data_IF_407699103585
#
_entry.id   IF_407699103585
#
_cell.length_a   1.000
_cell.length_b   1.000
_cell.length_c   1.000
_cell.angle_alpha   90.00
_cell.angle_beta   90.00
_cell.angle_gamma   90.00
#
_symmetry.space_group_name_H-M   'P 1'
#
loop_
_entity.id
_entity.type
_entity.pdbx_description
1 polymer ?
#
# COMPACT_ATOMS: atom_id res chain seq x y z
N UNK A 1 -69.50 38.75 7.27
CA UNK A 1 -68.90 39.92 6.69
C UNK A 1 -67.47 40.22 6.88
N UNK A 2 -66.46 39.81 6.34
CA UNK A 2 -64.96 40.24 6.62
C UNK A 2 -64.39 40.15 5.16
N UNK A 3 -64.94 42.14 4.32
CA UNK A 3 -63.70 41.73 3.22
C UNK A 3 -62.63 42.62 3.92
N UNK A 4 -61.80 41.06 3.51
CA UNK A 4 -60.51 41.83 3.96
C UNK A 4 -59.50 42.59 3.00
N UNK A 5 -59.51 43.69 3.64
CA UNK A 5 -58.76 45.13 3.23
C UNK A 5 -57.64 44.65 2.32
N UNK A 6 -57.16 44.02 1.49
CA UNK A 6 -56.16 44.25 0.21
C UNK A 6 -55.77 45.70 0.32
N UNK A 7 -54.77 45.93 0.77
CA UNK A 7 -54.79 47.62 0.25
C UNK A 7 -54.87 47.67 -1.33
N UNK A 8 -55.24 48.92 -1.58
CA UNK A 8 -55.25 48.95 -2.98
C UNK A 8 -54.19 49.39 -3.61
N UNK A 9 -53.04 50.06 -2.66
CA UNK A 9 -51.67 49.97 -3.40
C UNK A 9 -50.64 49.32 -2.49
N UNK A 10 -50.25 47.69 -2.55
CA UNK A 10 -49.82 47.56 -1.49
C UNK A 10 -48.07 47.62 -2.15
N UNK A 11 -47.36 48.60 -1.02
CA UNK A 11 -45.94 48.55 -1.21
C UNK A 11 -45.36 47.61 -0.79
N UNK A 12 -45.12 46.75 -1.65
CA UNK A 12 -43.82 45.73 -1.46
C UNK A 12 -42.55 46.07 -1.19
N UNK A 13 -42.00 46.00 0.35
CA UNK A 13 -40.69 46.84 0.56
C UNK A 13 -39.65 45.67 0.78
N UNK A 14 -39.14 45.55 -0.30
CA UNK A 14 -38.23 44.85 -0.30
C UNK A 14 -36.83 44.98 0.22
N UNK A 15 -36.60 44.20 1.22
CA UNK A 15 -35.78 44.69 2.06
C UNK A 15 -34.23 43.50 2.11
N UNK A 16 -33.79 44.18 1.38
CA UNK A 16 -32.22 43.77 0.84
C UNK A 16 -31.43 44.30 1.94
N UNK A 17 -31.74 44.50 2.97
CA UNK A 17 -30.88 45.01 3.95
C UNK A 17 -30.46 44.06 4.59
N UNK A 18 -31.90 42.84 5.13
CA UNK A 18 -32.04 42.28 5.98
C UNK A 18 -31.20 40.88 5.44
N UNK A 19 -31.39 40.52 4.62
CA UNK A 19 -30.45 39.14 4.46
C UNK A 19 -29.16 39.67 4.55
N UNK A 20 -28.66 40.83 3.97
CA UNK A 20 -27.21 41.02 3.93
C UNK A 20 -26.77 41.34 5.48
N UNK A 21 -27.22 41.47 6.52
CA UNK A 21 -26.78 41.71 7.99
C UNK A 21 -26.77 40.42 8.32
N UNK A 22 -27.76 39.21 8.00
CA UNK A 22 -27.97 38.14 8.71
C UNK A 22 -26.80 37.14 8.39
N UNK A 23 -25.96 37.50 7.11
CA UNK A 23 -25.28 36.65 6.23
C UNK A 23 -24.24 37.08 5.92
N UNK A 24 -23.91 38.15 6.39
CA UNK A 24 -22.37 38.65 6.14
C UNK A 24 -21.65 38.41 6.41
N UNK A 25 -20.23 37.96 5.24
CA UNK A 25 -19.50 37.51 5.15
C UNK A 25 -19.61 35.96 5.37
N UNK A 26 -20.38 35.38 5.32
CA UNK A 26 -20.69 33.73 5.04
C UNK A 26 -20.87 33.43 3.46
N UNK A 27 -20.11 32.82 3.30
CA UNK A 27 -19.55 31.79 1.67
C UNK A 27 -19.87 30.15 2.16
N UNK A 28 -20.39 30.10 1.10
CA UNK A 28 -20.81 28.39 0.94
C UNK A 28 -19.44 28.01 -0.68
N UNK A 29 -18.54 27.20 -0.34
CA UNK A 29 -17.24 27.14 -0.96
C UNK A 29 -17.88 25.79 -1.54
N UNK A 30 -17.35 25.49 -2.68
CA UNK A 30 -17.62 24.02 -3.50
C UNK A 30 -16.13 23.59 -4.10
N UNK A 31 -16.06 22.88 -4.54
CA UNK A 31 -15.04 22.20 -5.90
C UNK A 31 -16.14 21.37 -6.81
N UNK A 32 -15.37 22.29 -7.42
CA UNK A 32 -16.39 22.13 -9.19
C UNK A 32 -14.72 21.31 -10.15
N UNK A 33 -15.52 20.36 -10.78
CA UNK A 33 -15.05 20.08 -12.06
C UNK A 33 -15.47 19.90 -13.11
N UNK A 34 -15.18 21.12 -14.40
CA UNK A 34 -15.21 21.26 -15.60
C UNK A 34 -14.75 20.51 -16.55
N UNK A 35 -15.22 19.74 -16.78
CA UNK A 35 -14.77 18.44 -18.01
C UNK A 35 -15.58 19.22 -19.86
N UNK A 36 -14.00 19.36 -20.00
CA UNK A 36 -13.94 19.87 -21.31
C UNK A 36 -13.90 18.53 -22.53
N UNK A 37 -13.35 17.52 -22.18
CA UNK A 37 -12.95 16.39 -22.63
C UNK A 37 -13.00 15.80 -24.16
N UNK A 38 -14.66 16.38 -24.35
CA UNK A 38 -15.26 16.46 -25.82
C UNK A 38 -14.85 17.37 -26.55
N UNK A 39 -14.08 18.55 -26.40
CA UNK A 39 -13.43 19.06 -27.02
C UNK A 39 -11.73 18.61 -27.58
N UNK A 40 -11.29 19.21 -29.00
CA UNK A 40 -10.02 18.62 -29.23
C UNK A 40 -8.68 18.94 -28.49
N UNK A 41 -8.96 19.94 -27.90
CA UNK A 41 -7.69 20.36 -27.24
C UNK A 41 -8.37 20.87 -25.41
N UNK A 42 -9.52 19.97 -25.14
CA UNK A 42 -10.27 20.19 -23.74
C UNK A 42 -9.25 19.21 -22.95
N UNK A 43 -9.55 19.60 -21.54
CA UNK A 43 -8.94 18.75 -20.63
C UNK A 43 -9.81 19.35 -19.30
N UNK A 44 -9.10 18.24 -17.97
CA UNK A 44 -10.27 18.26 -16.97
C UNK A 44 -9.80 19.58 -15.77
N UNK A 45 -10.81 20.67 -15.69
CA UNK A 45 -9.95 21.43 -14.88
C UNK A 45 -11.03 22.04 -13.77
N UNK A 46 -9.96 21.73 -12.71
CA UNK A 46 -10.29 22.01 -11.10
C UNK A 46 -10.92 23.67 -10.89
N UNK A 47 -11.93 24.00 -10.67
CA UNK A 47 -12.35 25.05 -9.96
C UNK A 47 -13.24 24.82 -8.74
N UNK A 48 -13.18 26.33 -7.46
CA UNK A 48 -13.96 26.74 -6.88
C UNK A 48 -15.32 27.48 -7.08
N UNK A 49 -15.76 27.29 -6.90
CA UNK A 49 -16.90 27.95 -6.86
C UNK A 49 -18.18 28.50 -5.35
N UNK A 50 -17.62 30.04 -5.16
CA UNK A 50 -18.26 30.63 -4.01
C UNK A 50 -19.42 31.35 -4.32
N UNK A 51 -20.08 30.77 -3.38
CA UNK A 51 -21.62 31.29 -3.10
C UNK A 51 -21.88 32.33 -2.01
N UNK A 52 -22.16 33.38 -2.30
CA UNK A 52 -22.24 34.11 -1.35
C UNK A 52 -23.97 34.57 -1.19
N UNK A 53 -24.19 34.07 0.26
CA UNK A 53 -25.72 33.86 1.03
C UNK A 53 -25.77 35.57 1.25
N UNK A 54 -25.49 36.53 1.86
CA UNK A 54 -25.65 37.54 1.65
C UNK A 54 -26.41 38.68 0.51
N UNK A 55 -26.35 37.64 -0.79
CA UNK A 55 -26.61 38.40 -1.89
C UNK A 55 -27.14 37.61 -3.02
N UNK A 56 -27.18 36.22 -2.93
CA UNK A 56 -27.27 35.14 -3.59
C UNK A 56 -26.51 35.20 -5.05
N UNK A 57 -24.84 35.39 -5.39
CA UNK A 57 -24.27 35.68 -6.19
C UNK A 57 -23.15 34.65 -6.25
N UNK A 58 -22.72 33.97 -7.44
CA UNK A 58 -21.69 33.07 -7.40
C UNK A 58 -20.76 33.43 -8.39
N UNK A 59 -19.63 33.35 -7.30
CA UNK A 59 -18.12 33.38 -7.85
C UNK A 59 -17.46 32.09 -8.51
N UNK A 60 -16.57 32.07 -9.75
CA UNK A 60 -16.23 30.86 -10.14
C UNK A 60 -14.35 31.05 -10.01
N UNK A 61 -13.51 30.16 -9.53
CA UNK A 61 -11.98 30.70 -9.98
C UNK A 61 -11.29 29.41 -10.36
N UNK A 62 -10.82 29.39 -10.91
CA UNK A 62 -9.78 28.21 -11.37
C UNK A 62 -8.69 27.88 -10.60
N UNK A 63 -8.21 26.68 -10.23
CA UNK A 63 -7.46 25.97 -9.43
C UNK A 63 -6.35 25.86 -10.08
N UNK A 64 -4.94 26.78 -10.14
CA UNK A 64 -3.86 26.44 -11.65
C UNK A 64 -3.15 25.76 -10.48
N UNK A 65 -2.25 25.22 -10.70
CA UNK A 65 -1.39 24.21 -10.60
C UNK A 65 -0.10 24.58 -11.10
N UNK A 66 0.97 24.58 -10.58
CA UNK A 66 2.59 24.50 -11.00
C UNK A 66 2.42 23.68 -11.85
N UNK A 67 3.23 24.05 -13.00
CA UNK A 67 3.52 23.74 -13.99
C UNK A 67 2.61 23.17 -15.40
N UNK A 68 1.52 23.63 -15.47
CA UNK A 68 -0.32 23.60 -15.82
C UNK A 68 0.11 24.12 -16.80
N UNK A 69 1.08 24.79 -17.03
CA UNK A 69 1.63 25.98 -18.32
C UNK A 69 -0.02 26.90 -18.86
N UNK A 70 -0.98 27.56 -18.05
CA UNK A 70 -1.50 28.43 -18.66
C UNK A 70 -1.11 29.65 -17.87
N UNK A 71 -2.21 30.94 -17.96
CA UNK A 71 -1.79 32.27 -18.00
C UNK A 71 -2.41 32.41 -16.24
N UNK A 72 -1.83 33.16 -15.26
CA UNK A 72 -2.49 32.89 -13.72
C UNK A 72 -3.46 34.15 -13.66
N UNK A 73 -4.25 33.81 -15.16
CA UNK A 73 -5.92 34.79 -14.27
C UNK A 73 -6.75 33.81 -13.64
N UNK A 74 -6.71 33.81 -12.38
CA UNK A 74 -7.71 32.47 -11.14
C UNK A 74 -9.02 32.87 -11.42
N UNK A 75 -9.57 34.23 -12.06
CA UNK A 75 -11.13 34.31 -12.08
C UNK A 75 -11.44 34.01 -13.37
N UNK A 76 -12.51 32.75 -13.31
CA UNK A 76 -13.27 32.38 -14.56
C UNK A 76 -14.47 32.88 -14.95
N UNK A 77 -15.43 33.31 -13.37
CA UNK A 77 -16.54 33.76 -13.13
C UNK A 77 -16.14 34.85 -12.41
N UNK A 78 -16.81 36.16 -12.71
CA UNK A 78 -17.22 37.31 -11.84
C UNK A 78 -18.49 37.28 -10.94
N UNK A 79 -18.00 37.94 -9.71
CA UNK A 79 -19.04 37.30 -8.65
C UNK A 79 -20.49 37.90 -9.69
N UNK A 80 -21.56 37.61 -9.56
CA UNK A 80 -23.14 37.74 -10.19
C UNK A 80 -24.07 36.69 -9.75
N UNK A 81 -25.18 36.73 -10.20
CA UNK A 81 -26.33 35.79 -10.10
C UNK A 81 -26.14 35.17 -11.53
N UNK A 82 -26.48 33.69 -11.39
CA UNK A 82 -26.16 32.83 -12.41
C UNK A 82 -27.84 32.22 -12.24
N UNK A 83 -27.96 32.75 -13.98
CA UNK A 83 -29.31 32.34 -13.92
C UNK A 83 -29.16 30.67 -14.13
N UNK A 84 -30.73 29.84 -14.19
CA UNK A 84 -30.20 28.63 -14.31
C UNK A 84 -30.50 28.08 -15.71
N UNK A 85 -30.91 28.83 -17.11
CA UNK A 85 -31.04 28.95 -17.83
C UNK A 85 -30.26 29.62 -18.50
N UNK A 86 -29.77 29.50 -19.65
CA UNK A 86 -29.22 30.52 -20.65
C UNK A 86 -29.91 31.08 -21.24
N UNK A 87 -30.16 32.79 -20.68
CA UNK A 87 -31.00 34.03 -20.69
C UNK A 87 -30.55 34.74 -21.73
N UNK A 88 -31.30 34.71 -23.62
CA UNK A 88 -30.75 35.55 -24.36
C UNK A 88 -30.63 37.08 -24.09
N UNK A 89 -29.71 37.79 -24.60
CA UNK A 89 -29.32 39.45 -24.35
C UNK A 89 -30.51 40.32 -24.39
N UNK A 90 -30.81 40.54 -23.19
CA UNK A 90 -31.87 41.40 -23.21
C UNK A 90 -31.98 42.61 -23.66
N UNK A 91 -32.56 43.47 -24.31
CA UNK A 91 -33.33 44.71 -24.68
C UNK A 91 -32.64 45.79 -23.46
N UNK A 92 -32.19 46.52 -23.66
CA UNK A 92 -32.32 47.98 -22.27
C UNK A 92 -33.89 48.36 -21.92
N UNK A 93 -33.85 48.30 -20.55
CA UNK A 93 -35.27 48.69 -20.25
C UNK A 93 -36.38 47.14 -20.16
N UNK A 94 -35.76 46.34 -20.85
CA UNK A 94 -36.82 45.01 -20.46
C UNK A 94 -37.14 44.22 -19.24
N UNK A 95 -35.94 44.57 -18.96
CA UNK A 95 -35.51 44.35 -17.13
C UNK A 95 -35.75 45.15 -16.07
N UNK A 96 -36.82 45.71 -15.88
CA UNK A 96 -37.10 47.07 -14.36
C UNK A 96 -38.14 46.01 -13.39
N UNK A 97 -37.11 46.35 -12.15
CA UNK A 97 -38.09 46.46 -11.12
C UNK A 97 -39.65 47.00 -11.24
N UNK A 98 -40.00 47.36 -11.55
CA UNK A 98 -40.99 47.74 -11.50
C UNK A 98 -41.36 48.37 -13.17
N UNK A 99 -42.60 47.80 -13.50
CA UNK A 99 -42.96 47.44 -14.54
C UNK A 99 -44.35 48.88 -14.70
N UNK A 100 -44.18 49.72 -15.86
CA UNK A 100 -45.12 50.54 -16.19
C UNK A 100 -46.12 50.37 -17.05
N UNK A 101 -47.66 50.55 -16.53
CA UNK A 101 -48.99 50.04 -16.91
C UNK A 101 -49.10 51.11 -18.19
N UNK A 102 -49.38 52.23 -17.80
CA UNK A 102 -49.47 53.35 -18.50
C UNK A 102 -48.46 54.77 -18.45
N UNK A 103 -48.01 55.53 -19.57
CA UNK A 103 -47.64 57.24 -18.93
C UNK A 103 -48.54 58.09 -19.71
N UNK A 104 -48.86 58.82 -18.77
CA UNK A 104 -49.72 60.13 -18.92
C UNK A 104 -48.95 61.11 -19.44
N UNK A 105 -49.31 62.08 -20.14
CA UNK A 105 -48.63 63.45 -20.42
C UNK A 105 -47.51 63.54 -21.00
N UNK A 106 -46.92 64.57 -22.10
CA UNK A 106 -45.87 65.16 -23.07
C UNK A 106 -44.45 64.81 -22.11
N UNK A 107 -43.50 64.08 -22.92
CA UNK A 107 -41.69 63.58 -22.46
C UNK A 107 -41.44 65.28 -22.12
N UNK A 108 -41.61 64.81 -20.75
CA UNK A 108 -40.49 66.31 -19.78
C UNK A 108 -41.26 66.13 -18.39
N UNK A 109 -41.10 67.14 -17.94
CA UNK A 109 -41.12 67.69 -16.57
C UNK A 109 -43.24 67.97 -17.19
N UNK A 110 -43.55 66.73 -15.91
CA UNK A 110 -45.33 66.65 -15.53
C UNK A 110 -45.53 65.91 -16.20
N UNK A 111 -45.03 64.64 -16.67
CA UNK A 111 -45.77 63.05 -16.96
C UNK A 111 -45.48 62.00 -15.88
N UNK A 112 -46.72 61.89 -15.51
CA UNK A 112 -47.33 60.66 -14.76
C UNK A 112 -47.88 59.40 -15.46
N UNK A 113 -47.12 58.56 -14.39
CA UNK A 113 -46.76 57.01 -14.90
C UNK A 113 -47.61 56.55 -13.56
N UNK A 114 -48.65 55.57 -13.93
CA UNK A 114 -49.10 54.13 -13.27
C UNK A 114 -48.48 52.93 -13.28
N UNK A 115 -47.74 52.58 -12.08
CA UNK A 115 -46.82 51.25 -12.27
C UNK A 115 -48.07 50.02 -11.89
N UNK A 116 -47.59 49.25 -13.01
CA UNK A 116 -48.40 47.90 -13.24
C UNK A 116 -48.20 47.23 -11.90
N UNK A 117 -49.27 47.07 -10.84
CA UNK A 117 -49.13 46.53 -9.80
C UNK A 117 -49.10 44.73 -9.77
N UNK A 118 -49.40 44.02 -11.20
CA UNK A 118 -49.51 42.63 -11.19
C UNK A 118 -48.86 42.46 -12.17
N UNK A 119 -47.46 43.34 -12.63
CA UNK A 119 -46.50 42.35 -12.80
C UNK A 119 -46.35 41.74 -14.33
N UNK A 120 -47.35 41.82 -14.74
CA UNK A 120 -48.01 41.22 -16.11
C UNK A 120 -46.90 40.58 -16.87
N UNK A 121 -46.11 41.91 -17.40
CA UNK A 121 -44.70 41.89 -18.06
C UNK A 121 -43.27 41.80 -17.98
N UNK A 122 -43.07 41.46 -16.53
CA UNK A 122 -42.13 40.82 -15.77
C UNK A 122 -41.48 39.95 -16.11
N UNK A 123 -40.13 39.82 -16.77
CA UNK A 123 -39.29 38.91 -16.95
C UNK A 123 -39.10 38.29 -15.72
N UNK A 124 -39.32 37.11 -15.13
CA UNK A 124 -39.24 35.77 -14.24
C UNK A 124 -37.67 35.46 -14.66
N UNK A 125 -36.52 35.54 -14.08
CA UNK A 125 -35.37 34.89 -14.40
C UNK A 125 -35.13 34.18 -13.63
N UNK A 126 -35.20 32.61 -13.44
CA UNK A 126 -34.73 31.67 -12.38
C UNK A 126 -33.24 31.58 -11.89
N UNK A 127 -32.82 31.58 -10.85
CA UNK A 127 -31.55 31.89 -10.36
C UNK A 127 -31.20 30.62 -9.28
N UNK A 128 -30.10 30.05 -9.65
CA UNK A 128 -29.45 29.25 -8.60
C UNK A 128 -30.10 29.71 -7.22
N UNK A 129 -30.09 29.24 -6.42
CA UNK A 129 -30.14 28.93 -4.66
C UNK A 129 -29.47 28.24 -4.44
N UNK A 130 -29.03 28.36 -3.16
CA UNK A 130 -28.14 27.49 -2.57
C UNK A 130 -29.10 25.43 -2.21
N UNK A 131 -30.00 25.94 -2.15
CA UNK A 131 -30.78 24.61 -2.32
C UNK A 131 -30.63 24.08 -3.39
N UNK A 132 -30.22 24.49 -4.93
CA UNK A 132 -29.86 23.95 -6.16
C UNK A 132 -28.47 23.48 -5.93
N UNK A 133 -27.53 23.85 -4.84
CA UNK A 133 -25.82 23.17 -4.68
C UNK A 133 -25.66 22.03 -4.17
N UNK A 134 -26.07 20.80 -4.52
CA UNK A 134 -25.58 19.51 -3.67
C UNK A 134 -24.31 18.93 -4.41
N UNK A 135 -23.51 18.04 -3.28
CA UNK A 135 -22.46 17.47 -3.75
C UNK A 135 -23.21 16.36 -5.09
N UNK A 136 -22.47 16.25 -6.59
CA UNK A 136 -22.63 15.50 -7.50
C UNK A 136 -23.98 15.99 -8.30
N UNK A 137 -24.07 17.08 -8.22
CA UNK A 137 -25.10 17.97 -9.02
C UNK A 137 -24.09 18.50 -10.31
N UNK A 138 -24.89 18.99 -11.37
CA UNK A 138 -23.96 19.76 -12.53
C UNK A 138 -24.81 21.04 -12.48
N UNK A 139 -24.13 21.85 -12.58
CA UNK A 139 -24.85 23.28 -13.13
C UNK A 139 -24.18 23.58 -14.20
N UNK A 140 -25.24 24.25 -14.80
CA UNK A 140 -24.72 25.17 -16.03
C UNK A 140 -24.18 26.40 -15.84
N UNK A 141 -22.83 26.96 -16.34
CA UNK A 141 -22.72 28.01 -15.96
C UNK A 141 -22.52 28.76 -17.84
N UNK A 142 -23.43 29.35 -17.87
CA UNK A 142 -23.62 29.80 -19.65
C UNK A 142 -23.25 28.78 -20.67
N UNK A 143 -23.72 27.75 -20.34
CA UNK A 143 -23.55 26.39 -21.38
C UNK A 143 -22.26 25.69 -21.72
N UNK A 144 -21.63 25.77 -19.95
CA UNK A 144 -21.12 25.20 -19.29
C UNK A 144 -20.84 24.30 -18.14
N UNK A 145 -20.76 22.84 -18.08
CA UNK A 145 -21.21 22.22 -17.20
C UNK A 145 -20.03 21.59 -16.35
N UNK A 146 -20.38 21.82 -14.73
CA UNK A 146 -19.89 21.91 -13.87
C UNK A 146 -20.36 20.90 -12.84
N UNK A 147 -19.36 19.52 -12.47
CA UNK A 147 -19.81 18.76 -11.32
C UNK A 147 -19.13 19.42 -10.78
N UNK A 148 -19.97 19.43 -9.29
CA UNK A 148 -19.77 19.72 -7.41
C UNK A 148 -19.54 18.59 -6.97
N UNK A 149 -18.17 17.98 -6.69
CA UNK A 149 -17.52 17.05 -6.92
C UNK A 149 -17.02 17.03 -4.73
N UNK A 150 -16.80 17.91 -4.50
CA UNK A 150 -16.37 18.09 -2.85
C UNK A 150 -16.88 19.34 -2.93
N UNK A 151 -17.40 19.60 -0.94
CA UNK A 151 -17.63 21.28 -0.61
C UNK A 151 -17.08 21.56 1.13
N UNK A 152 -16.83 22.36 1.29
CA UNK A 152 -16.26 23.03 2.38
C UNK A 152 -16.79 22.67 3.73
N UNK A 153 -15.79 22.39 4.95
CA UNK A 153 -16.64 22.30 6.67
C UNK A 153 -17.74 22.84 6.52
N UNK A 154 -17.01 24.43 6.67
CA UNK A 154 -18.83 25.11 6.73
C UNK A 154 -19.75 24.97 6.09
N UNK A 155 -19.55 24.53 4.46
CA UNK A 155 -20.90 24.27 3.94
C UNK A 155 -21.29 23.28 4.44
N UNK A 156 -20.89 22.51 4.86
CA UNK A 156 -21.33 21.01 5.29
C UNK A 156 -22.22 21.33 6.71
N UNK A 157 -21.37 22.09 7.86
CA UNK A 157 -22.52 22.34 8.41
C UNK A 157 -23.69 23.44 8.52
N UNK A 158 -23.75 24.20 7.48
CA UNK A 158 -24.52 24.95 6.70
C UNK A 158 -26.03 24.27 6.17
N UNK A 159 -25.44 23.64 5.55
CA UNK A 159 -26.15 22.19 4.68
C UNK A 159 -27.10 21.45 5.98
N UNK A 160 -26.28 20.86 6.39
CA UNK A 160 -27.05 20.18 7.83
C UNK A 160 -28.17 21.07 9.05
N UNK A 161 -27.28 21.94 9.18
CA UNK A 161 -28.41 23.29 10.31
C UNK A 161 -29.68 23.35 8.98
N UNK A 162 -29.33 23.95 8.11
CA UNK A 162 -30.59 24.39 7.17
C UNK A 162 -31.43 23.80 6.61
N UNK A 163 -31.13 22.40 5.71
CA UNK A 163 -31.44 21.69 4.97
C UNK A 163 -32.06 20.03 6.03
N UNK A 164 -30.85 19.64 7.06
CA UNK A 164 -30.95 18.59 7.59
C UNK A 164 -30.16 17.22 7.34
N UNK A 165 -29.58 17.94 5.51
CA UNK A 165 -28.61 16.93 4.97
C UNK A 165 -27.20 16.34 5.41
N UNK A 166 -27.41 15.49 5.52
CA UNK A 166 -25.99 14.94 6.15
C UNK A 166 -24.47 13.90 5.45
N UNK A 167 -25.34 13.60 4.03
CA UNK A 167 -24.75 13.00 3.03
C UNK A 167 -23.78 13.83 2.17
N UNK A 168 -22.33 13.96 2.50
CA UNK A 168 -21.38 15.10 1.78
C UNK A 168 -20.26 13.53 1.22
N UNK A 169 -20.69 12.32 0.56
CA UNK A 169 -19.32 11.86 0.49
C UNK A 169 -19.13 12.46 -0.56
N UNK A 170 -17.01 12.64 -0.92
CA UNK A 170 -16.60 13.48 -2.13
C UNK A 170 -16.24 12.33 -3.62
N UNK A 171 -16.90 12.91 -4.45
CA UNK A 171 -17.05 12.11 -5.53
C UNK A 171 -15.04 12.19 -6.06
N UNK A 172 -14.65 10.88 -6.09
CA UNK A 172 -13.18 10.74 -6.44
C UNK A 172 -13.54 10.82 -7.97
N UNK A 173 -12.86 11.52 -9.03
CA UNK A 173 -12.89 12.04 -10.24
C UNK A 173 -11.42 11.15 -10.93
N UNK A 174 -10.09 11.10 -9.82
CA UNK A 174 -8.67 10.44 -10.48
C UNK A 174 -8.85 9.35 -10.12
N UNK A 175 -7.97 8.68 -11.07
CA UNK A 175 -7.60 7.00 -10.48
C UNK A 175 -6.08 7.11 -10.01
N UNK A 176 -6.20 6.63 -8.55
CA UNK A 176 -4.91 6.54 -8.32
C UNK A 176 -3.88 6.19 -8.79
N UNK A 177 -2.57 6.86 -8.91
CA UNK A 177 -1.44 7.21 -9.67
C UNK A 177 -1.61 5.47 -10.06
N UNK A 178 -1.27 4.29 -11.03
CA UNK A 178 -0.67 3.76 -10.83
C UNK A 178 0.71 2.99 -10.10
N UNK A 179 0.81 1.75 -9.71
CA UNK A 179 2.64 1.89 -8.86
C UNK A 179 3.02 1.21 -10.38
N UNK A 180 4.42 1.69 -10.18
CA UNK A 180 5.13 1.52 -11.11
C UNK A 180 5.40 -0.22 -10.96
N UNK A 181 5.09 -0.30 -12.39
CA UNK A 181 5.30 -2.37 -12.35
C UNK A 181 7.20 -2.67 -11.94
N UNK A 182 7.12 -3.55 -10.64
CA UNK A 182 8.47 -3.71 -10.94
C UNK A 182 9.54 -4.25 -11.55
N UNK A 183 10.71 -4.25 -11.59
CA UNK A 183 11.54 -4.79 -12.62
C UNK A 183 11.87 -6.05 -12.33
N UNK A 184 11.72 -7.37 -12.93
CA UNK A 184 11.87 -8.45 -13.00
C UNK A 184 13.41 -8.45 -13.19
N UNK A 185 14.07 -9.08 -12.46
CA UNK A 185 15.46 -9.76 -12.43
C UNK A 185 15.91 -10.98 -13.65
N UNK A 186 16.04 -10.90 -14.33
CA UNK A 186 16.70 -11.92 -15.56
C UNK A 186 17.02 -12.53 -14.85
N UNK A 187 17.11 -14.39 -15.15
CA UNK A 187 17.65 -15.86 -14.69
C UNK A 187 19.08 -15.60 -14.95
N UNK A 188 19.66 -16.05 -14.12
CA UNK A 188 21.41 -16.20 -13.79
C UNK A 188 22.10 -16.81 -15.23
N UNK A 189 23.06 -16.32 -15.65
CA UNK A 189 23.75 -16.46 -17.16
C UNK A 189 24.71 -17.76 -17.18
N UNK A 190 24.92 -18.42 -15.69
CA UNK A 190 25.71 -19.21 -15.49
C UNK A 190 27.07 -18.94 -15.42
N UNK A 191 27.65 -17.79 -15.41
CA UNK A 191 28.97 -17.59 -15.94
C UNK A 191 29.31 -16.34 -14.12
N UNK A 192 30.08 -16.50 -13.88
CA UNK A 192 30.86 -16.09 -12.45
C UNK A 192 30.15 -16.62 -11.22
N UNK A 193 30.15 -15.38 -10.41
CA UNK A 193 28.73 -16.17 -9.50
C UNK A 193 27.17 -15.47 -9.82
N UNK A 194 26.12 -16.14 -8.83
CA UNK A 194 24.78 -15.03 -8.60
C UNK A 194 24.62 -14.16 -8.26
N UNK A 195 25.67 -13.67 -7.05
CA UNK A 195 25.75 -12.21 -6.47
C UNK A 195 26.08 -11.42 -7.06
N UNK A 196 27.17 -11.57 -8.17
CA UNK A 196 28.07 -10.75 -9.31
C UNK A 196 27.36 -10.37 -10.47
N UNK A 197 26.26 -11.31 -11.23
CA UNK A 197 25.60 -11.16 -11.90
C UNK A 197 24.27 -10.41 -11.77
N UNK A 198 23.82 -10.71 -10.09
CA UNK A 198 22.91 -9.90 -9.59
C UNK A 198 23.25 -8.15 -9.55
N UNK A 199 24.67 -7.59 -9.57
CA UNK A 199 25.16 -6.48 -8.92
C UNK A 199 25.34 -5.85 -10.52
N UNK A 200 25.34 -6.76 -11.49
CA UNK A 200 25.71 -6.45 -12.65
C UNK A 200 24.24 -6.17 -13.49
N UNK A 201 22.88 -6.63 -13.11
CA UNK A 201 21.79 -6.38 -13.17
C UNK A 201 21.40 -5.17 -12.67
N UNK A 202 21.91 -4.89 -11.26
CA UNK A 202 21.16 -3.54 -10.33
C UNK A 202 21.52 -1.94 -10.83
N UNK A 203 22.73 -2.14 -11.46
CA UNK A 203 23.89 -0.78 -12.12
C UNK A 203 24.21 -0.85 -13.13
N UNK A 204 24.55 0.04 -13.99
CA UNK A 204 25.52 -0.01 -15.21
C UNK A 204 26.79 -0.05 -15.19
N UNK A 205 27.03 0.55 -13.76
CA UNK A 205 28.67 0.10 -13.02
C UNK A 205 28.57 -0.46 -11.82
N UNK A 206 28.63 -2.11 -12.16
CA UNK A 206 28.98 -3.04 -11.59
C UNK A 206 29.24 -2.78 -10.10
N UNK A 207 28.90 -2.89 -8.95
CA UNK A 207 29.55 -3.01 -7.69
C UNK A 207 29.76 -4.36 -7.08
N UNK A 208 31.12 -4.65 -6.79
CA UNK A 208 31.47 -5.75 -6.07
C UNK A 208 30.34 -6.37 -4.85
N UNK A 209 30.31 -7.61 -5.05
CA UNK A 209 29.28 -8.01 -4.00
C UNK A 209 29.69 -7.63 -2.55
N UNK A 210 28.99 -7.78 -1.74
CA UNK A 210 29.55 -7.33 -0.29
C UNK A 210 29.11 -8.44 0.71
N UNK A 211 29.93 -8.80 1.02
CA UNK A 211 30.27 -9.95 2.27
C UNK A 211 29.23 -9.38 3.36
N UNK A 212 28.84 -10.39 4.27
CA UNK A 212 28.25 -10.05 5.32
C UNK A 212 29.40 -10.21 6.74
N UNK A 213 30.34 -8.69 6.67
CA UNK A 213 30.93 -8.46 7.15
C UNK A 213 30.71 -8.97 8.79
N UNK A 214 30.01 -8.35 9.25
CA UNK A 214 29.39 -8.40 10.82
C UNK A 214 29.47 -10.36 10.84
N UNK A 215 28.44 -11.00 10.11
CA UNK A 215 28.45 -12.60 10.64
C UNK A 215 29.89 -13.30 10.11
N UNK A 216 31.02 -12.59 9.66
CA UNK A 216 32.30 -12.99 9.34
C UNK A 216 32.94 -12.75 10.58
N UNK A 217 33.25 -11.28 11.17
CA UNK A 217 33.79 -11.28 12.42
C UNK A 217 32.96 -12.35 13.90
N UNK A 218 31.82 -12.22 14.13
CA UNK A 218 31.22 -12.28 15.31
C UNK A 218 31.48 -13.99 15.26
N UNK A 219 31.94 -14.83 13.76
CA UNK A 219 31.65 -16.20 13.49
C UNK A 219 33.07 -16.55 13.36
N UNK A 220 34.20 -15.77 12.76
CA UNK A 220 35.50 -16.10 13.12
C UNK A 220 36.43 -16.83 13.96
N UNK A 221 37.03 -17.08 13.93
CA UNK A 221 38.45 -17.95 15.14
C UNK A 221 38.54 -16.88 15.93
N UNK A 222 38.19 -16.37 17.42
CA UNK A 222 38.31 -16.36 18.55
C UNK A 222 39.21 -16.76 19.34
N UNK A 223 40.66 -16.72 18.89
CA UNK A 223 41.62 -17.06 19.52
C UNK A 223 41.82 -18.74 19.46
N UNK A 224 41.84 -19.10 20.59
CA UNK A 224 41.65 -20.74 20.39
C UNK A 224 40.27 -21.67 20.05
N UNK A 225 39.39 -20.52 19.77
CA UNK A 225 38.26 -20.87 19.95
C UNK A 225 37.45 -21.19 18.08
N UNK A 226 37.71 -22.02 17.64
CA UNK A 226 37.13 -22.06 16.13
C UNK A 226 35.32 -22.06 16.40
N UNK A 227 34.99 -21.24 15.36
CA UNK A 227 33.55 -21.65 15.40
C UNK A 227 33.01 -22.27 14.15
N UNK A 228 33.84 -23.86 14.16
CA UNK A 228 33.42 -24.82 12.60
C UNK A 228 32.69 -25.79 13.39
N UNK A 229 31.41 -26.33 12.60
CA UNK A 229 31.17 -27.21 12.85
C UNK A 229 31.42 -28.37 12.51
N UNK A 230 31.87 -29.73 13.49
CA UNK A 230 32.43 -30.55 12.50
C UNK A 230 31.39 -32.14 12.61
N UNK A 231 31.37 -32.65 11.33
CA UNK A 231 30.80 -33.82 11.37
C UNK A 231 31.29 -35.32 11.29
N UNK A 232 30.87 -36.43 11.97
CA UNK A 232 31.88 -37.21 10.85
C UNK A 232 30.52 -37.76 10.05
N UNK A 233 30.40 -38.66 8.75
CA UNK A 233 29.96 -39.16 7.58
C UNK A 233 30.02 -39.99 7.22
N UNK A 234 29.34 -40.82 6.52
CA UNK A 234 29.56 -42.14 5.59
C UNK A 234 29.23 -41.93 4.48
N UNK A 235 30.03 -42.27 3.53
CA UNK A 235 29.05 -42.08 1.98
C UNK A 235 28.56 -43.13 1.52
N UNK A 236 27.06 -42.60 1.31
CA UNK A 236 26.06 -43.26 0.65
C UNK A 236 26.19 -43.90 -0.65
N UNK A 237 26.69 -45.21 -1.22
CA UNK A 237 27.65 -45.43 -2.38
C UNK A 237 27.08 -46.74 -2.64
N UNK A 238 27.00 -47.49 -3.27
CA UNK A 238 26.55 -48.89 -3.82
C UNK A 238 27.58 -49.70 -4.06
N UNK A 239 29.37 -49.17 -3.97
CA UNK A 239 30.37 -49.45 -3.90
C UNK A 239 30.48 -50.20 -2.85
N UNK A 240 31.14 -51.67 -2.66
CA UNK A 240 31.24 -51.54 -1.13
C UNK A 240 32.72 -51.38 -0.50
N UNK A 241 33.59 -51.07 -1.59
CA UNK A 241 34.65 -50.35 -0.85
C UNK A 241 34.75 -49.06 -0.37
N UNK A 242 33.22 -48.39 -1.23
CA UNK A 242 33.38 -46.74 -0.15
C UNK A 242 32.18 -46.62 1.35
N UNK A 243 31.56 -47.99 1.31
CA UNK A 243 31.37 -48.27 2.97
C UNK A 243 31.28 -47.94 4.11
N UNK A 244 33.28 -48.71 4.04
CA UNK A 244 33.91 -48.28 5.12
C UNK A 244 34.37 -47.28 5.49
N UNK A 245 34.26 -46.12 3.98
CA UNK A 245 35.33 -44.21 4.07
C UNK A 245 34.13 -44.06 4.76
N UNK A 246 34.99 -43.44 6.03
CA UNK A 246 34.36 -42.22 6.94
C UNK A 246 34.93 -40.79 6.57
N UNK A 247 33.94 -39.54 6.65
CA UNK A 247 34.36 -38.49 5.96
C UNK A 247 33.85 -37.65 7.63
N UNK A 248 34.65 -36.52 6.91
CA UNK A 248 34.39 -35.38 8.26
C UNK A 248 34.44 -34.04 7.78
N UNK A 249 33.11 -33.84 7.78
CA UNK A 249 32.43 -32.62 7.02
C UNK A 249 32.21 -31.20 7.88
N UNK A 250 33.39 -30.36 7.71
CA UNK A 250 33.46 -29.22 8.33
C UNK A 250 32.76 -28.36 7.87
N UNK A 251 31.40 -27.24 8.76
CA UNK A 251 31.17 -26.59 8.13
C UNK A 251 31.59 -24.90 8.92
N UNK A 252 32.00 -23.99 8.55
CA UNK A 252 32.27 -23.11 8.73
C UNK A 252 31.17 -21.78 8.63
N UNK A 253 31.02 -21.34 9.91
CA UNK A 253 29.96 -20.44 10.42
C UNK A 253 30.21 -18.96 10.01
N UNK A 254 31.48 -18.60 9.62
CA UNK A 254 31.96 -17.42 9.04
C UNK A 254 31.23 -16.91 7.67
N UNK A 255 31.54 -17.94 6.72
CA UNK A 255 30.94 -17.97 4.93
C UNK A 255 29.91 -18.90 4.73
N UNK A 256 29.53 -19.64 5.57
CA UNK A 256 28.54 -20.52 5.02
C UNK A 256 29.49 -21.55 4.37
N UNK A 257 30.36 -21.84 4.06
CA UNK A 257 31.17 -22.68 2.91
C UNK A 257 31.30 -24.24 3.87
N UNK A 258 31.71 -25.39 2.90
CA UNK A 258 31.88 -26.81 3.77
C UNK A 258 33.07 -27.29 2.93
N UNK A 259 33.49 -27.89 4.22
CA UNK A 259 35.09 -28.39 3.44
C UNK A 259 34.93 -29.87 4.08
N UNK A 260 34.69 -30.99 2.81
CA UNK A 260 35.00 -32.60 3.53
C UNK A 260 36.13 -33.09 3.13
N UNK A 261 36.77 -33.61 4.52
CA UNK A 261 37.87 -34.02 4.34
C UNK A 261 38.18 -35.98 5.06
N UNK A 262 38.76 -36.38 4.23
CA UNK A 262 39.24 -37.81 4.39
C UNK A 262 40.46 -38.22 4.96
N UNK A 263 39.96 -38.67 6.46
CA UNK A 263 41.04 -39.32 7.37
C UNK A 263 42.41 -40.23 7.05
N UNK A 264 43.10 -40.22 6.68
CA UNK A 264 44.38 -41.18 6.23
C UNK A 264 44.33 -42.88 6.80
N UNK A 265 43.53 -44.00 6.44
CA UNK A 265 43.61 -45.04 7.24
C UNK A 265 44.58 -46.08 7.01
N UNK A 266 45.54 -46.63 7.85
CA UNK A 266 46.85 -47.29 8.00
C UNK A 266 46.15 -48.36 6.89
N UNK A 267 46.59 -48.94 5.67
CA UNK A 267 46.17 -50.35 5.46
C UNK A 267 44.90 -50.46 4.63
N UNK A 268 44.23 -49.07 4.39
CA UNK A 268 43.08 -49.21 3.42
C UNK A 268 43.35 -49.70 2.06
N UNK A 269 44.40 -48.29 1.68
CA UNK A 269 44.90 -48.89 0.09
C UNK A 269 44.40 -47.34 -0.42
N UNK A 270 43.61 -46.77 0.37
CA UNK A 270 43.64 -45.22 -0.44
C UNK A 270 44.14 -43.94 0.27
N UNK A 271 44.39 -42.56 -0.42
CA UNK A 271 45.29 -42.03 -0.30
C UNK A 271 43.72 -41.23 0.60
N UNK A 272 43.61 -40.80 1.67
CA UNK A 272 43.52 -39.57 2.79
C UNK A 272 43.90 -38.56 1.97
N UNK A 273 43.26 -37.30 2.22
CA UNK A 273 43.13 -35.82 2.11
C UNK A 273 41.87 -35.18 1.83
N UNK A 274 41.60 -34.00 1.78
CA UNK A 274 41.03 -33.21 0.97
C UNK A 274 39.85 -33.97 -0.11
N UNK A 275 38.47 -34.10 0.41
CA UNK A 275 37.90 -35.00 -0.82
C UNK A 275 36.93 -33.95 -1.08
N UNK A 276 36.71 -32.54 -0.57
CA UNK A 276 35.98 -31.31 -1.40
C UNK A 276 36.90 -30.36 -0.36
N UNK A 277 37.30 -29.35 -1.26
CA UNK A 277 37.88 -28.55 -0.92
C UNK A 277 36.77 -27.04 -0.43
N UNK A 278 37.15 -26.44 0.76
CA UNK A 278 36.26 -25.30 1.30
C UNK A 278 35.60 -24.72 0.45
N UNK A 279 34.12 -24.65 -0.26
CA UNK A 279 33.18 -24.03 -1.03
C UNK A 279 31.88 -24.21 -0.44
N UNK A 280 31.20 -23.16 -1.37
CA UNK A 280 29.53 -22.96 -1.07
C UNK A 280 29.26 -23.84 -1.97
N UNK A 281 28.15 -25.17 -1.57
CA UNK A 281 27.29 -26.25 -1.81
C UNK A 281 26.31 -25.64 -1.90
N UNK A 282 25.39 -26.02 -3.10
CA UNK A 282 24.13 -25.67 -3.65
C UNK A 282 23.40 -26.93 -4.23
N UNK A 283 22.53 -26.51 -3.12
CA UNK A 283 21.04 -28.25 -2.88
C UNK A 283 20.47 -28.37 -4.49
N UNK A 284 20.75 -29.62 -4.17
CA UNK A 284 20.27 -30.31 -5.52
C UNK A 284 19.10 -29.60 -6.15
N UNK A 285 17.95 -29.17 -5.07
CA UNK A 285 16.39 -29.00 -5.56
C UNK A 285 16.91 -27.19 -6.02
N UNK A 286 17.71 -26.96 -6.17
CA UNK A 286 17.59 -25.13 -6.40
C UNK A 286 17.38 -24.55 -5.72
N UNK A 287 17.19 -24.77 -4.78
CA UNK A 287 16.85 -23.95 -3.47
C UNK A 287 17.59 -23.49 -2.49
N UNK A 288 18.89 -23.03 -2.60
CA UNK A 288 20.03 -22.26 -2.85
C UNK A 288 21.10 -23.20 -2.44
N UNK A 289 21.52 -22.74 -1.33
CA UNK A 289 22.96 -23.47 -0.54
C UNK A 289 22.61 -23.87 0.72
N UNK A 290 23.53 -25.24 0.88
CA UNK A 290 23.20 -25.70 1.93
C UNK A 290 23.61 -24.94 3.16
N UNK A 291 22.87 -24.57 4.17
CA UNK A 291 22.66 -23.88 6.01
C UNK A 291 23.62 -25.12 6.80
N UNK A 292 23.60 -24.68 7.87
CA UNK A 292 23.98 -25.08 9.04
C UNK A 292 22.54 -25.66 9.27
N UNK A 293 21.94 -25.48 9.30
CA UNK A 293 20.10 -26.27 9.82
C UNK A 293 20.57 -27.58 8.85
N UNK A 294 20.85 -28.13 7.32
CA UNK A 294 20.54 -28.86 7.19
C UNK A 294 21.60 -30.24 7.38
N UNK A 295 22.47 -29.59 8.40
CA UNK A 295 23.40 -30.66 8.52
C UNK A 295 23.10 -31.01 10.12
N UNK A 296 22.50 -32.11 10.32
CA UNK A 296 22.01 -32.79 11.69
C UNK A 296 22.75 -34.39 11.55
N UNK A 297 22.28 -34.99 12.62
CA UNK A 297 22.70 -35.75 13.02
C UNK A 297 21.95 -37.06 12.56
N UNK A 298 22.28 -38.26 11.14
CA UNK A 298 20.84 -38.70 10.90
C UNK A 298 20.51 -38.00 9.17
N UNK A 299 20.84 -37.29 8.56
CA UNK A 299 20.69 -36.88 7.70
C UNK A 299 21.44 -37.28 6.50
N UNK A 300 20.77 -36.99 5.37
CA UNK A 300 21.21 -37.70 3.90
C UNK A 300 21.48 -36.24 3.08
N UNK A 301 22.81 -36.10 3.09
CA UNK A 301 23.32 -34.56 2.22
C UNK A 301 23.99 -34.81 0.74
N UNK A 302 23.70 -34.15 -0.05
CA UNK A 302 24.39 -34.68 -1.50
C UNK A 302 25.31 -33.34 -1.74
N UNK A 303 26.92 -33.66 -2.15
CA UNK A 303 27.56 -32.94 -2.26
C UNK A 303 27.96 -33.49 -3.61
N UNK A 304 27.84 -32.44 -4.86
CA UNK A 304 28.74 -32.80 -6.17
C UNK A 304 28.10 -33.77 -6.39
N UNK A 305 26.59 -34.43 -6.77
CA UNK A 305 26.37 -36.18 -6.24
C UNK A 305 27.34 -37.04 -5.83
N UNK A 306 27.70 -36.77 -4.95
CA UNK A 306 28.19 -37.69 -3.74
C UNK A 306 27.11 -37.79 -2.55
N UNK A 307 26.20 -38.41 -1.95
CA UNK A 307 25.51 -39.00 -0.92
C UNK A 307 26.20 -39.30 0.18
N UNK A 308 25.96 -38.36 1.33
CA UNK A 308 26.67 -38.66 2.57
C UNK A 308 25.63 -39.02 3.34
N UNK A 309 25.63 -39.74 4.48
CA UNK A 309 25.07 -39.33 5.44
C UNK A 309 25.74 -39.05 6.68
N UNK A 310 25.27 -38.45 7.99
CA UNK A 310 25.98 -37.76 8.97
C UNK A 310 25.33 -38.85 10.01
N UNK A 311 26.83 -39.68 10.10
CA UNK A 311 26.85 -40.33 11.81
C UNK A 311 26.58 -40.08 12.83
N UNK A 312 27.60 -38.64 13.06
CA UNK A 312 27.94 -38.28 14.33
C UNK A 312 28.65 -36.81 14.50
N UNK A 313 28.14 -36.09 15.41
CA UNK A 313 28.73 -34.92 15.68
C UNK A 313 30.16 -34.42 16.23
N UNK A 314 30.75 -33.60 16.25
CA UNK A 314 31.42 -32.99 17.37
C UNK A 314 31.24 -32.34 18.32
N UNK A 315 31.34 -32.64 19.61
CA UNK A 315 31.09 -32.42 21.26
C UNK A 315 30.90 -30.65 20.97
N UNK A 316 31.45 -30.13 20.14
CA UNK A 316 31.21 -28.40 20.24
C UNK A 316 30.36 -28.14 18.89
N UNK A 317 29.75 -28.97 17.93
CA UNK A 317 29.19 -29.07 17.13
C UNK A 317 27.71 -28.90 17.70
N UNK A 318 27.41 -30.66 18.62
CA UNK A 318 26.41 -30.46 19.79
C UNK A 318 25.91 -29.28 20.89
N UNK A 319 26.76 -29.14 21.08
CA UNK A 319 26.70 -27.74 22.12
C UNK A 319 25.92 -26.59 21.71
N UNK A 320 27.16 -25.97 20.24
CA UNK A 320 26.65 -25.16 19.41
C UNK A 320 24.86 -25.08 19.35
N UNK A 321 24.57 -26.04 18.75
CA UNK A 321 23.32 -26.22 17.97
C UNK A 321 22.42 -26.81 19.22
N UNK A 322 22.58 -27.33 20.23
CA UNK A 322 21.40 -27.03 21.39
C UNK A 322 21.66 -25.73 22.18
N UNK A 323 22.41 -25.20 22.34
CA UNK A 323 22.81 -23.59 22.38
C UNK A 323 21.68 -22.94 21.73
N UNK A 324 21.88 -23.15 20.49
CA UNK A 324 20.97 -21.96 19.55
C UNK A 324 19.54 -22.91 18.81
N UNK A 325 19.01 -23.78 19.98
CA UNK A 325 18.06 -24.66 19.62
C UNK A 325 16.42 -23.94 19.67
N UNK A 326 16.44 -22.55 18.50
CA UNK A 326 15.62 -21.75 18.23
C UNK A 326 15.62 -21.90 16.76
N UNK A 327 17.24 -21.93 16.21
CA UNK A 327 16.86 -21.95 14.78
C UNK A 327 16.97 -23.62 14.56
N UNK A 328 17.75 -24.35 15.00
CA UNK A 328 17.74 -26.04 14.96
C UNK A 328 16.27 -26.46 15.77
N UNK A 329 15.60 -26.38 14.52
CA UNK A 329 14.50 -27.78 15.51
C UNK A 329 14.71 -28.89 16.16
N UNK A 330 15.66 -29.81 15.42
CA UNK A 330 16.70 -31.25 15.53
C UNK A 330 16.68 -31.14 16.93
N UNK A 331 17.33 -30.06 17.77
CA UNK A 331 17.91 -30.01 18.94
C UNK A 331 16.21 -29.48 20.14
N UNK A 332 15.33 -29.14 19.52
CA UNK A 332 14.49 -28.26 20.06
C UNK A 332 13.89 -29.53 21.24
N UNK A 333 14.22 -30.00 22.48
CA UNK A 333 13.46 -30.58 23.60
C UNK A 333 12.30 -30.60 23.63
N UNK A 334 11.57 -30.16 23.61
CA UNK A 334 10.17 -29.21 23.73
C UNK A 334 9.62 -29.92 22.58
N UNK A 335 9.85 -29.17 21.51
CA UNK A 335 9.35 -29.86 20.34
C UNK A 335 8.99 -30.97 19.67
N UNK A 336 10.77 -31.80 20.44
CA UNK A 336 11.18 -33.48 20.47
C UNK A 336 9.75 -34.09 21.69
N UNK A 337 9.40 -33.79 22.61
CA UNK A 337 9.06 -34.39 23.47
C UNK A 337 7.31 -33.91 23.36
N UNK A 338 6.65 -33.09 22.64
CA UNK A 338 5.22 -32.47 22.30
C UNK A 338 5.43 -34.29 20.96
N UNK A 339 6.13 -34.80 19.99
CA UNK A 339 5.85 -35.18 19.12
C UNK A 339 6.19 -36.53 19.74
N UNK A 340 6.95 -36.80 20.48
CA UNK A 340 7.01 -37.99 21.30
C UNK A 340 5.96 -38.31 22.27
N UNK A 341 5.49 -37.20 22.84
CA UNK A 341 4.25 -37.33 23.45
C UNK A 341 3.03 -38.06 22.68
N UNK A 342 2.63 -37.75 21.75
CA UNK A 342 1.77 -38.22 20.35
C UNK A 342 1.84 -39.55 20.01
N UNK A 343 3.21 -40.32 19.80
CA UNK A 343 3.45 -41.00 19.68
C UNK A 343 3.35 -42.38 20.58
N UNK A 344 3.64 -42.01 21.61
CA UNK A 344 3.86 -42.33 23.44
C UNK A 344 2.42 -43.01 22.98
N UNK A 345 1.12 -42.01 22.95
CA UNK A 345 0.22 -41.91 23.31
C UNK A 345 -0.62 -42.93 22.56
N UNK A 346 -0.32 -42.84 21.11
CA UNK A 346 -0.77 -44.39 20.58
C UNK A 346 -0.23 -45.53 20.43
N UNK A 347 1.24 -45.90 20.72
CA UNK A 347 1.82 -46.97 20.91
C UNK A 347 2.13 -47.44 22.33
N UNK A 348 1.74 -46.84 23.05
CA UNK A 348 2.05 -46.96 24.94
C UNK A 348 2.38 -48.19 25.47
N UNK A 349 1.41 -49.68 25.37
CA UNK A 349 2.13 -51.03 25.11
C UNK A 349 3.20 -51.47 24.89
N UNK A 350 3.72 -50.69 23.30
CA UNK A 350 4.53 -51.24 22.58
C UNK A 350 5.81 -50.61 23.37
N UNK A 351 5.83 -49.91 23.69
CA UNK A 351 7.04 -48.56 24.01
C UNK A 351 7.45 -49.01 25.81
N UNK A 352 6.62 -49.29 26.81
CA UNK A 352 6.40 -49.77 27.50
C UNK A 352 7.26 -51.52 27.64
N UNK A 353 6.66 -52.34 26.84
CA UNK A 353 7.21 -53.78 26.72
C UNK A 353 9.02 -53.60 25.96
N UNK A 354 9.25 -52.63 25.39
CA UNK A 354 10.54 -52.68 24.61
C UNK A 354 11.32 -52.00 25.90
N UNK A 355 11.01 -50.91 26.54
CA UNK A 355 11.82 -50.29 27.67
C UNK A 355 12.03 -51.19 28.98
N UNK A 356 11.00 -52.18 29.14
CA UNK A 356 11.03 -53.12 30.15
C UNK A 356 12.07 -54.83 29.84
N UNK A 357 12.41 -54.54 28.42
CA UNK A 357 13.16 -55.57 27.83
C UNK A 357 14.47 -55.17 27.60
N UNK A 358 14.68 -53.88 27.41
CA UNK A 358 15.61 -53.23 27.62
C UNK A 358 16.81 -52.94 28.93
N UNK A 359 15.61 -52.85 30.12
CA UNK A 359 16.17 -52.85 31.10
C UNK A 359 15.71 -53.81 32.17
N UNK A 360 16.37 -54.77 32.11
CA UNK A 360 15.71 -56.71 32.69
C UNK A 360 16.17 -56.22 33.94
N UNK A 361 16.72 -55.17 34.86
CA UNK A 361 17.36 -54.87 35.57
C UNK A 361 16.62 -54.04 37.07
N UNK A 362 15.49 -53.10 36.58
CA UNK A 362 14.72 -52.11 36.70
C UNK A 362 15.75 -50.82 37.17
N UNK A 363 16.78 -50.46 36.65
CA UNK A 363 18.36 -49.90 37.19
C UNK A 363 17.78 -48.45 36.51
N UNK A 364 16.90 -48.12 35.81
CA UNK A 364 16.23 -46.68 35.60
C UNK A 364 17.49 -46.23 34.26
N UNK A 365 18.45 -46.93 33.86
CA UNK A 365 19.50 -46.09 33.13
C UNK A 365 19.59 -47.46 32.04
N UNK A 366 19.60 -46.62 31.16
CA UNK A 366 19.73 -47.37 29.48
C UNK A 366 20.86 -47.28 28.83
N UNK A 367 21.58 -47.89 28.36
CA UNK A 367 22.68 -47.28 27.04
C UNK A 367 22.53 -46.56 26.17
N UNK A 368 22.89 -45.85 25.25
CA UNK A 368 22.69 -45.05 24.31
C UNK A 368 22.78 -45.92 23.42
N UNK A 369 23.27 -47.29 23.09
CA UNK A 369 23.65 -47.92 21.79
C UNK A 369 22.11 -49.24 22.20
N UNK A 370 21.82 -49.24 23.02
CA UNK A 370 20.21 -49.69 23.38
C UNK A 370 19.38 -48.76 23.57
N UNK A 371 18.95 -47.21 23.41
CA UNK A 371 17.97 -46.74 23.20
C UNK A 371 18.02 -46.31 21.90
#
# INVERSE_FOLDING_TARGET
>A
MKESMQALRPYEKEDTLKQFLQYDRRVLRFYCLWDDSDSMFGDLREMVLHYFLADDTIEIREIIRANVGRDAVPMFLRRQKLPKEPVSTLQPGRMTGRTVLNVFGPMGHGGRWILDSLKTGAVHINYYTDADLTIGSVINVWGRKFLLFDCDEYTKEHYQTKFGVNDFQPIKYKSDPGQPKPREIPPYNGFGSEEDSLCSCLGLIPKPPKHDFIKFMEKDRHGLDSNVLRFMAKMDSDRPIDHNRHFIISYFLCDDTILVYEPPQRNSGIIGGKFLERSRIKVPDGSGYYSSRDLFIGAHVEFLKHKFIITDADEYAVYYIEKNNKEYLQANVPIILSKLREITDKHLEDVRSFFAQADPQDSGYISYDNF
#
